data_IF_399676951604
#
_entry.id   IF_399676951604
#
_cell.length_a   1.000
_cell.length_b   1.000
_cell.length_c   1.000
_cell.angle_alpha   90.00
_cell.angle_beta   90.00
_cell.angle_gamma   90.00
#
_symmetry.space_group_name_H-M   'P 1'
#
loop_
_entity.id
_entity.type
_entity.pdbx_description
1 polymer ?
#
# COMPACT_ATOMS: atom_id res chain seq x y z
N UNK A 1 5.95 -21.71 10.28
CA UNK A 1 4.41 -20.73 10.60
C UNK A 1 4.20 -19.96 9.51
N UNK A 2 5.75 -18.88 9.16
CA UNK A 2 5.28 -17.70 8.18
C UNK A 2 5.01 -18.15 6.14
N UNK A 3 5.93 -18.96 6.15
CA UNK A 3 5.66 -20.05 5.00
C UNK A 3 4.40 -20.18 4.38
N UNK A 4 3.93 -20.75 5.39
CA UNK A 4 2.20 -21.30 5.25
C UNK A 4 1.48 -20.08 5.09
N UNK A 5 2.05 -19.05 5.98
CA UNK A 5 0.59 -17.79 5.64
C UNK A 5 1.19 -16.93 4.47
N UNK A 6 2.01 -17.27 3.66
CA UNK A 6 2.77 -16.67 2.51
C UNK A 6 1.71 -17.44 1.32
N UNK A 7 1.85 -18.88 1.25
CA UNK A 7 1.07 -19.92 0.51
C UNK A 7 -0.21 -19.56 0.45
N UNK A 8 -0.70 -19.54 2.00
CA UNK A 8 -2.21 -19.17 2.17
C UNK A 8 -2.66 -18.12 1.77
N UNK A 9 -2.34 -16.99 1.68
CA UNK A 9 -2.27 -15.43 1.42
C UNK A 9 -2.19 -15.22 -0.69
N UNK A 10 -1.71 -16.55 -0.99
CA UNK A 10 -1.20 -16.70 -2.47
C UNK A 10 -2.20 -17.18 -3.42
N UNK A 11 -2.55 -18.27 -2.29
CA UNK A 11 -3.98 -18.88 -2.69
C UNK A 11 -5.27 -18.47 -3.08
N UNK A 12 -5.59 -17.51 -1.65
CA UNK A 12 -6.59 -16.59 -1.52
C UNK A 12 -6.35 -15.49 -2.79
N UNK A 13 -5.21 -14.54 -3.38
CA UNK A 13 -5.22 -13.88 -4.24
C UNK A 13 -5.86 -14.20 -5.44
N UNK A 14 -4.89 -15.50 -5.73
CA UNK A 14 -5.21 -16.53 -7.20
C UNK A 14 -6.65 -16.67 -7.15
N UNK A 15 -7.30 -17.06 -6.30
CA UNK A 15 -8.64 -17.47 -6.43
C UNK A 15 -9.71 -16.21 -6.50
N UNK A 16 -9.48 -14.93 -5.79
CA UNK A 16 -10.31 -13.82 -6.04
C UNK A 16 -10.21 -13.23 -7.73
N UNK A 17 -8.50 -13.39 -8.15
CA UNK A 17 -8.61 -13.46 -9.16
C UNK A 17 -7.54 -14.40 -10.28
N UNK A 18 -8.32 -15.13 -10.67
CA UNK A 18 -7.89 -16.14 -11.54
C UNK A 18 -6.69 -16.00 -12.54
N UNK A 19 -7.18 -14.63 -13.38
CA UNK A 19 -6.32 -14.39 -14.10
C UNK A 19 -4.50 -13.82 -14.10
N UNK A 20 -4.66 -13.64 -12.93
CA UNK A 20 -3.05 -13.69 -11.92
C UNK A 20 -2.27 -14.73 -12.46
N UNK A 21 -2.91 -15.96 -12.80
CA UNK A 21 -2.01 -17.18 -12.96
C UNK A 21 -1.68 -17.17 -14.25
N UNK A 22 -1.98 -15.94 -15.01
CA UNK A 22 -1.45 -16.37 -16.59
C UNK A 22 -0.42 -15.36 -16.56
N UNK A 23 0.61 -15.27 -15.61
CA UNK A 23 1.55 -14.57 -15.64
C UNK A 23 2.64 -14.28 -16.67
N UNK A 24 3.05 -12.55 -17.35
CA UNK A 24 3.77 -12.22 -18.65
C UNK A 24 5.21 -13.23 -18.58
N UNK A 25 5.26 -13.50 -20.06
CA UNK A 25 6.54 -14.74 -19.84
C UNK A 25 8.10 -13.73 -20.27
N UNK A 26 7.94 -12.19 -20.24
CA UNK A 26 9.04 -11.74 -20.28
C UNK A 26 9.07 -10.93 -18.89
N UNK A 27 10.27 -11.22 -18.11
CA UNK A 27 10.21 -10.50 -16.60
C UNK A 27 11.04 -8.83 -17.67
N UNK A 28 10.29 -7.67 -16.69
CA UNK A 28 10.62 -6.14 -17.37
C UNK A 28 11.70 -5.97 -17.15
N UNK A 29 13.03 -6.69 -16.12
CA UNK A 29 14.18 -6.86 -16.20
C UNK A 29 14.99 -6.61 -17.33
N UNK A 30 14.27 -7.29 -18.45
CA UNK A 30 15.43 -7.75 -19.62
C UNK A 30 15.49 -6.64 -20.56
N UNK A 31 14.56 -5.57 -20.21
CA UNK A 31 14.34 -3.92 -21.61
C UNK A 31 14.63 -3.03 -21.12
N UNK A 32 15.43 -2.86 -20.19
CA UNK A 32 15.94 -1.53 -19.67
C UNK A 32 16.79 -1.31 -18.60
N UNK A 33 18.30 -1.31 -19.75
CA UNK A 33 19.29 -1.13 -19.37
C UNK A 33 19.16 1.02 -18.86
N UNK A 34 18.04 1.35 -18.47
CA UNK A 34 17.45 2.69 -18.63
C UNK A 34 16.55 3.10 -17.53
N UNK A 35 16.55 2.00 -16.35
CA UNK A 35 15.62 2.18 -15.20
C UNK A 35 16.35 2.44 -14.03
N UNK A 36 18.28 2.60 -14.06
CA UNK A 36 19.17 3.36 -13.40
C UNK A 36 19.54 4.70 -13.40
N UNK A 37 18.19 5.11 -13.03
CA UNK A 37 18.42 6.71 -12.83
C UNK A 37 17.18 7.71 -12.06
N UNK A 38 15.93 7.07 -11.61
CA UNK A 38 15.06 7.84 -10.96
C UNK A 38 14.99 7.55 -9.81
N UNK A 39 15.43 7.81 -9.09
CA UNK A 39 14.75 7.69 -7.36
C UNK A 39 15.21 6.71 -6.42
N UNK A 40 16.70 6.27 -6.27
CA UNK A 40 17.34 5.72 -5.53
C UNK A 40 18.11 6.17 -4.10
N UNK A 41 16.46 7.01 -2.98
CA UNK A 41 17.03 7.09 -2.20
C UNK A 41 17.59 5.85 -0.86
N UNK A 42 18.58 6.03 -0.77
CA UNK A 42 19.24 5.16 -0.09
C UNK A 42 19.91 3.68 -0.35
N UNK A 43 21.18 3.93 -0.92
CA UNK A 43 22.64 3.47 0.00
C UNK A 43 22.52 1.66 -0.88
N UNK A 44 23.67 1.60 -1.91
CA UNK A 44 24.30 0.03 -1.95
C UNK A 44 24.28 -0.12 -3.42
N UNK A 45 25.92 0.01 -4.12
CA UNK A 45 26.39 -0.09 -5.03
C UNK A 45 26.22 -1.51 -5.33
N UNK A 46 26.90 -2.29 -6.82
CA UNK A 46 27.67 -3.13 -7.15
C UNK A 46 27.05 -4.68 -7.55
N UNK A 47 26.65 -4.43 -9.02
CA UNK A 47 27.68 -6.37 -9.26
C UNK A 47 26.65 -7.02 -9.88
N UNK A 48 26.21 -7.58 -10.62
CA UNK A 48 25.68 -9.06 -11.17
C UNK A 48 25.43 -9.91 -10.57
N UNK A 49 24.37 -10.47 -10.45
CA UNK A 49 24.11 -11.94 -10.03
C UNK A 49 22.73 -11.95 -9.61
N UNK A 50 21.72 -12.94 -9.50
CA UNK A 50 20.69 -13.03 -8.96
C UNK A 50 19.72 -12.47 -8.40
N UNK A 51 19.69 -11.08 -7.97
CA UNK A 51 18.87 -10.45 -7.13
C UNK A 51 18.43 -11.01 -6.12
N UNK A 52 18.81 -10.91 -5.24
CA UNK A 52 19.07 -11.43 -3.79
C UNK A 52 17.74 -11.68 -3.18
N UNK A 53 17.14 -13.22 -3.18
CA UNK A 53 16.02 -13.20 -2.97
C UNK A 53 15.26 -12.49 -1.45
N UNK A 54 15.17 -11.05 -1.66
CA UNK A 54 14.68 -9.89 -0.73
C UNK A 54 13.76 -10.47 0.02
N UNK A 55 13.19 -10.75 1.36
CA UNK A 55 11.83 -10.83 1.63
C UNK A 55 11.14 -9.65 1.56
N UNK A 56 9.95 -9.61 1.18
CA UNK A 56 9.26 -8.56 0.44
C UNK A 56 8.91 -7.93 1.52
N UNK A 57 8.70 -6.14 1.73
CA UNK A 57 7.85 -5.26 2.77
C UNK A 57 6.46 -5.76 3.06
N UNK A 58 6.30 -5.82 4.65
CA UNK A 58 5.29 -6.43 5.10
C UNK A 58 4.83 -5.88 6.24
N UNK A 59 4.12 -4.95 5.62
CA UNK A 59 3.74 -3.15 6.52
C UNK A 59 2.37 -3.52 5.95
N UNK A 60 1.40 -3.55 7.39
CA UNK A 60 -0.04 -3.42 7.43
C UNK A 60 -0.10 -1.60 7.33
N UNK A 61 -1.26 -1.43 5.96
CA UNK A 61 -1.57 -0.68 5.19
C UNK A 61 -0.40 0.37 4.73
N UNK A 62 0.84 -0.49 4.56
CA UNK A 62 1.82 -0.42 4.00
C UNK A 62 3.14 0.37 4.59
N UNK A 63 2.59 0.85 5.87
CA UNK A 63 3.32 1.86 6.83
C UNK A 63 3.78 0.96 8.00
N UNK A 64 2.81 0.29 8.70
CA UNK A 64 3.06 -0.31 9.99
C UNK A 64 3.73 -1.76 10.43
N UNK A 65 4.73 -2.13 11.04
CA UNK A 65 5.26 -3.59 11.45
C UNK A 65 3.90 -3.98 12.49
N UNK A 66 3.49 -5.15 11.96
CA UNK A 66 2.30 -5.91 12.65
C UNK A 66 2.52 -5.88 13.79
N UNK A 67 3.87 -6.22 14.58
CA UNK A 67 4.46 -6.35 15.99
C UNK A 67 4.23 -5.01 16.64
N UNK A 68 4.16 -3.69 16.03
CA UNK A 68 3.51 -2.54 16.74
C UNK A 68 2.49 -2.02 16.63
N UNK A 69 1.64 -2.79 15.68
CA UNK A 69 0.60 -2.12 16.08
C UNK A 69 -0.29 -1.18 17.36
N UNK A 70 0.11 -2.59 18.23
CA UNK A 70 -0.48 -2.12 19.82
C UNK A 70 0.09 -1.35 20.42
N UNK A 71 1.26 -1.16 20.00
CA UNK A 71 2.43 0.09 20.66
C UNK A 71 1.93 1.47 20.22
N UNK A 72 1.72 0.99 18.67
CA UNK A 72 2.34 2.44 17.86
C UNK A 72 3.31 3.21 17.99
N UNK A 73 4.30 2.69 18.25
CA UNK A 73 5.28 3.06 18.26
C UNK A 73 6.42 3.76 16.88
N UNK A 74 6.22 3.01 16.17
CA UNK A 74 6.67 3.22 14.60
C UNK A 74 5.91 2.85 13.50
N UNK A 75 6.07 3.75 12.57
CA UNK A 75 5.06 3.76 11.43
C UNK A 75 6.32 4.19 9.44
N UNK A 76 6.38 3.98 8.95
CA UNK A 76 7.27 4.46 8.13
C UNK A 76 6.40 5.08 6.41
N UNK A 77 6.76 6.65 6.34
CA UNK A 77 5.99 7.21 5.22
C UNK A 77 6.61 6.75 3.89
N UNK A 78 5.56 6.87 2.81
CA UNK A 78 6.75 6.14 1.66
C UNK A 78 7.34 5.02 1.22
N UNK A 79 7.14 4.09 1.68
CA UNK A 79 7.82 3.00 1.52
C UNK A 79 7.11 2.15 0.54
N UNK A 80 6.86 2.73 -0.36
CA UNK A 80 5.96 2.10 -1.55
C UNK A 80 6.65 2.86 -3.13
N UNK A 81 5.46 2.19 -4.06
CA UNK A 81 5.96 3.18 -5.44
C UNK A 81 4.31 3.30 -6.18
N UNK A 82 3.71 4.19 -6.33
CA UNK A 82 3.13 4.50 -6.99
C UNK A 82 3.09 6.21 -7.78
N UNK A 83 2.00 6.45 -8.48
CA UNK A 83 2.01 7.78 -9.11
C UNK A 83 1.21 8.92 -8.82
N UNK A 84 0.57 9.01 -7.52
CA UNK A 84 -0.38 9.68 -7.15
C UNK A 84 0.81 10.34 -5.79
N UNK A 85 1.84 10.45 -5.39
CA UNK A 85 2.31 10.60 -4.13
C UNK A 85 2.39 11.86 -3.45
N UNK A 86 1.56 12.70 -3.88
CA UNK A 86 1.44 13.85 -3.06
C UNK A 86 -0.13 13.77 -2.25
N UNK A 87 -0.90 13.17 -2.84
CA UNK A 87 -1.82 12.37 -2.32
C UNK A 87 -1.69 11.56 -1.45
N UNK A 88 -0.63 10.66 -1.94
CA UNK A 88 -0.41 9.20 -0.84
C UNK A 88 0.33 10.18 0.50
N UNK A 89 1.50 10.53 0.00
CA UNK A 89 1.96 11.36 1.32
C UNK A 89 0.89 12.08 2.14
N UNK A 90 0.09 13.14 1.55
CA UNK A 90 -0.49 13.80 2.68
C UNK A 90 -1.65 12.71 3.35
N UNK A 91 -2.21 11.90 2.88
CA UNK A 91 -2.95 11.14 3.28
C UNK A 91 -2.14 10.22 4.30
N UNK A 92 -1.27 9.67 3.87
CA UNK A 92 -0.46 8.49 5.14
C UNK A 92 -0.05 9.52 6.11
N UNK A 93 0.58 10.56 6.03
CA UNK A 93 1.10 11.70 7.54
C UNK A 93 0.10 11.58 7.75
N UNK A 94 -1.51 11.92 7.29
CA UNK A 94 -2.61 12.00 8.33
C UNK A 94 -3.21 10.57 9.22
N UNK A 95 -2.73 9.56 8.20
CA UNK A 95 -3.34 7.97 8.91
C UNK A 95 -2.32 8.05 10.30
N UNK A 96 -1.37 8.51 10.12
CA UNK A 96 0.29 8.14 10.71
C UNK A 96 0.11 8.82 12.11
N UNK A 97 -0.24 10.40 11.76
CA UNK A 97 -0.70 10.58 13.20
C UNK A 97 -1.84 10.35 14.06
N UNK A 98 -2.76 9.84 13.26
CA UNK A 98 -4.29 9.11 13.71
C UNK A 98 -3.61 8.02 14.27
N UNK A 99 -2.90 7.08 13.65
CA UNK A 99 -2.63 6.05 14.50
C UNK A 99 -1.75 6.11 15.98
N UNK A 100 -0.63 7.13 15.70
CA UNK A 100 0.35 7.56 17.27
C UNK A 100 -0.91 7.98 17.87
N UNK A 101 -1.80 8.28 17.59
CA UNK A 101 -2.59 8.96 19.02
C UNK A 101 -3.57 8.05 18.94
N UNK A 102 -3.65 7.16 18.51
CA UNK A 102 -4.96 6.25 18.79
C UNK A 102 -6.45 6.58 18.22
N UNK A 103 -6.66 7.15 17.45
CA UNK A 103 -7.70 7.72 16.87
C UNK A 103 -7.99 7.92 15.73
N UNK A 104 -7.78 6.11 15.26
CA UNK A 104 -8.44 5.74 13.61
C UNK A 104 -9.86 5.24 14.05
N UNK A 105 -10.45 5.57 13.13
CA UNK A 105 -11.84 4.53 13.24
C UNK A 105 -12.10 2.99 13.58
N UNK A 106 -10.90 2.94 12.47
CA UNK A 106 -10.88 1.57 11.72
C UNK A 106 -9.46 1.03 11.85
N UNK A 107 -8.76 0.16 13.04
CA UNK A 107 -7.72 -0.64 12.86
C UNK A 107 -8.15 -2.61 13.44
N UNK A 108 -6.76 -3.06 12.61
CA UNK A 108 -7.08 -4.01 12.72
C UNK A 108 -7.24 -4.87 14.17
N UNK A 109 -8.01 -5.89 14.49
CA UNK A 109 -8.55 -6.31 15.58
C UNK A 109 -7.49 -6.67 16.69
N UNK A 110 -5.90 -7.23 15.80
CA UNK A 110 -4.83 -7.63 16.63
C UNK A 110 -3.57 -7.74 15.51
N UNK A 111 -2.60 -8.08 15.99
CA UNK A 111 -1.30 -8.30 15.43
C UNK A 111 -1.54 -9.41 13.99
N UNK A 112 -2.52 -10.54 14.77
CA UNK A 112 -2.37 -11.39 13.92
C UNK A 112 -3.01 -11.13 12.54
N UNK A 113 -4.32 -10.83 12.57
CA UNK A 113 -5.27 -9.70 11.25
C UNK A 113 -4.26 -9.06 10.99
N UNK A 114 -3.33 -7.83 10.86
CA UNK A 114 -2.44 -7.30 10.60
C UNK A 114 -0.94 -8.02 9.67
N UNK A 115 -0.84 -8.63 10.34
CA UNK A 115 0.21 -9.61 10.05
C UNK A 115 -0.59 -10.26 8.64
N UNK A 116 -1.63 -10.87 8.39
CA UNK A 116 -2.81 -11.64 7.64
C UNK A 116 -2.43 -10.57 6.81
N UNK A 117 -3.08 -8.91 6.59
CA UNK A 117 -3.26 -8.37 5.56
C UNK A 117 -1.77 -7.16 4.58
N UNK A 118 -0.78 -7.24 5.97
CA UNK A 118 0.56 -7.42 5.29
C UNK A 118 0.86 -8.03 4.79
N UNK A 119 0.89 -9.16 4.39
CA UNK A 119 1.19 -10.31 3.79
C UNK A 119 0.51 -10.54 2.08
N UNK A 120 -0.72 -10.73 2.85
CA UNK A 120 -1.64 -10.47 1.76
C UNK A 120 -1.47 -9.27 0.52
N UNK A 121 -1.35 -8.33 0.81
CA UNK A 121 -0.98 -6.98 0.67
C UNK A 121 0.69 -7.38 -0.42
N UNK A 122 1.48 -7.93 0.56
CA UNK A 122 2.95 -8.28 -0.50
C UNK A 122 3.01 -8.98 -2.17
N UNK A 123 2.21 -10.37 -1.28
CA UNK A 123 1.17 -11.32 -2.59
C UNK A 123 0.86 -10.92 -3.23
N UNK A 124 -0.02 -9.62 -3.20
CA UNK A 124 -1.10 -9.00 -4.16
C UNK A 124 -0.27 -8.56 -4.81
N UNK A 125 0.83 -7.40 -4.76
CA UNK A 125 1.87 -7.02 -5.64
C UNK A 125 2.71 -7.51 -6.31
N UNK A 126 3.25 -8.88 -5.75
CA UNK A 126 3.97 -9.86 -6.67
C UNK A 126 2.98 -10.40 -7.50
N UNK A 127 2.02 -10.84 -7.74
CA UNK A 127 1.38 -11.36 -8.83
C UNK A 127 0.89 -10.01 -9.42
N UNK A 128 0.84 -8.87 -9.00
CA UNK A 128 -0.34 -7.94 -9.97
C UNK A 128 0.60 -6.98 -10.74
N UNK A 129 1.90 -6.93 -10.04
CA UNK A 129 3.03 -5.88 -10.85
C UNK A 129 4.43 -7.04 -11.02
N UNK A 130 4.36 -7.83 -11.81
CA UNK A 130 5.49 -8.65 -11.73
C UNK A 130 6.54 -8.25 -12.19
N UNK A 131 6.02 -7.07 -13.11
CA UNK A 131 7.16 -6.46 -13.91
C UNK A 131 7.86 -4.97 -13.24
N UNK A 132 6.89 -5.39 -12.49
CA UNK A 132 7.67 -3.82 -11.22
C UNK A 132 8.36 -4.21 -10.47
N UNK A 133 8.26 -3.40 -8.78
CA UNK A 133 8.94 -3.49 -8.12
C UNK A 133 8.23 -4.45 -6.53
N UNK A 134 7.08 -4.89 -7.37
CA UNK A 134 5.64 -5.63 -6.51
C UNK A 134 6.28 -6.74 -5.78
N UNK A 135 6.94 -7.28 -6.14
CA UNK A 135 7.95 -8.61 -5.54
C UNK A 135 8.39 -8.40 -4.37
N UNK A 136 9.24 -6.96 -4.08
CA UNK A 136 9.58 -6.83 -3.07
C UNK A 136 9.37 -5.28 -2.29
N UNK A 137 8.62 -4.15 -3.06
CA UNK A 137 8.09 -3.00 -2.12
C UNK A 137 6.55 -3.05 -2.67
N UNK A 138 6.06 -2.52 -2.02
CA UNK A 138 4.10 -2.38 -2.49
C UNK A 138 4.11 -1.25 -3.67
N UNK A 139 3.79 -2.01 -4.46
CA UNK A 139 3.25 -1.35 -5.90
C UNK A 139 1.84 -1.46 -6.16
N UNK A 140 1.46 -0.20 -6.02
CA UNK A 140 0.27 -0.03 -6.47
C UNK A 140 -0.14 0.91 -7.67
N UNK A 141 0.50 0.93 -8.43
CA UNK A 141 0.20 2.36 -9.65
C UNK A 141 -1.47 2.29 -9.99
N UNK A 142 -1.45 1.03 -10.13
CA UNK A 142 -3.23 0.81 -11.08
C UNK A 142 -4.35 0.69 -9.35
N UNK A 143 -3.87 0.76 -8.50
CA UNK A 143 -4.96 0.71 -7.39
C UNK A 143 -4.44 1.62 -6.38
N UNK A 144 -4.29 2.66 -6.68
CA UNK A 144 -4.60 4.11 -6.10
C UNK A 144 -5.76 4.11 -5.46
N UNK A 145 -6.60 4.34 -6.10
CA UNK A 145 -8.25 4.71 -5.77
C UNK A 145 -8.52 3.89 -4.14
N UNK A 146 -8.73 2.71 -4.28
CA UNK A 146 -9.11 1.63 -3.52
C UNK A 146 -8.36 1.38 -2.44
N UNK A 147 -6.30 1.92 -2.49
CA UNK A 147 -5.63 2.09 -1.22
C UNK A 147 -5.83 3.27 -0.47
N UNK A 148 -6.35 4.86 -1.25
CA UNK A 148 -7.02 5.77 -0.62
C UNK A 148 -7.92 5.43 0.31
N UNK A 149 -8.90 5.14 -0.40
CA UNK A 149 -10.19 4.76 -0.33
C UNK A 149 -10.56 3.75 1.18
N UNK A 150 -9.34 2.92 1.38
CA UNK A 150 -8.81 2.16 2.51
C UNK A 150 -8.35 3.10 3.78
N UNK A 151 -7.53 4.09 3.24
CA UNK A 151 -6.67 4.83 4.51
C UNK A 151 -8.48 5.92 4.63
N UNK A 152 -8.97 6.06 4.21
CA UNK A 152 -9.99 7.26 4.53
C UNK A 152 -11.15 6.53 5.31
N UNK A 153 -11.12 5.52 5.28
CA UNK A 153 -12.27 4.58 5.95
C UNK A 153 -11.83 4.55 7.30
N UNK A 154 -10.13 4.00 7.25
CA UNK A 154 -10.04 4.42 8.39
C UNK A 154 -9.77 5.32 9.61
N UNK A 155 -9.64 6.45 8.92
CA UNK A 155 -9.62 7.26 9.58
C UNK A 155 -11.31 8.19 9.77
N UNK A 156 -12.39 6.89 9.25
CA UNK A 156 -13.59 7.36 9.32
C UNK A 156 -14.16 8.38 8.29
N UNK A 157 -13.22 9.02 7.17
CA UNK A 157 -13.69 10.47 6.30
C UNK A 157 -14.38 9.29 4.78
N UNK A 158 -15.10 10.10 4.49
CA UNK A 158 -15.61 9.58 3.21
C UNK A 158 -14.79 9.34 2.41
N UNK A 159 -14.68 7.71 1.80
CA UNK A 159 -13.78 7.75 0.78
C UNK A 159 -14.18 7.86 -0.67
N UNK A 160 -15.52 7.97 -0.85
CA UNK A 160 -16.25 8.05 -2.36
C UNK A 160 -16.25 9.73 -2.43
N UNK A 161 -15.45 10.36 -3.10
CA UNK A 161 -15.27 12.07 -2.82
C UNK A 161 -15.89 12.71 -3.69
N UNK A 162 -15.88 12.36 -4.99
CA UNK A 162 -16.73 13.38 -5.96
C UNK A 162 -18.83 12.64 -5.98
N UNK A 163 -18.86 11.97 -5.50
CA UNK A 163 -20.21 11.19 -5.67
C UNK A 163 -20.92 11.37 -7.04
N UNK A 164 -22.11 10.19 -6.83
CA UNK A 164 -23.03 9.72 -8.13
C UNK A 164 -22.00 9.38 -9.17
N UNK A 165 -22.73 9.25 -10.60
CA UNK A 165 -21.89 8.55 -11.73
C UNK A 165 -20.19 9.30 -11.63
N UNK A 166 -20.33 10.11 -11.00
CA UNK A 166 -18.43 10.68 -11.57
C UNK A 166 -17.41 10.06 -10.62
N UNK A 167 -18.10 9.35 -9.91
CA UNK A 167 -17.38 7.99 -8.86
C UNK A 167 -16.59 7.49 -10.21
N UNK A 168 -17.29 6.69 -11.02
CA UNK A 168 -16.64 6.18 -12.36
C UNK A 168 -16.35 6.47 -13.16
N UNK A 169 -17.11 7.39 -13.87
CA UNK A 169 -16.75 8.25 -15.18
C UNK A 169 -15.67 9.73 -14.92
N UNK A 170 -15.34 10.13 -14.03
CA UNK A 170 -14.53 11.05 -13.99
C UNK A 170 -13.17 10.42 -13.23
N UNK A 171 -11.90 11.51 -13.52
CA UNK A 171 -10.68 10.75 -13.19
C UNK A 171 -10.27 10.93 -11.72
N UNK A 172 -9.88 10.62 -10.54
CA UNK A 172 -9.03 11.58 -9.14
C UNK A 172 -8.24 12.12 -9.40
N UNK A 173 -8.34 13.03 -8.56
CA UNK A 173 -7.28 13.83 -9.02
C UNK A 173 -6.90 14.62 -7.25
N UNK A 174 -5.87 15.43 -7.50
CA UNK A 174 -5.22 15.84 -5.74
C UNK A 174 -6.59 16.81 -5.57
N UNK A 175 -7.67 17.48 -6.39
CA UNK A 175 -8.49 18.33 -5.79
C UNK A 175 -9.99 18.23 -4.96
N UNK A 176 -9.87 16.22 -5.25
CA UNK A 176 -10.75 15.64 -4.48
C UNK A 176 -10.53 15.20 -3.25
N UNK A 177 -9.12 15.55 -3.10
CA UNK A 177 -8.45 15.54 -1.43
C UNK A 177 -7.74 16.40 -0.67
N UNK A 178 -8.42 18.03 -1.25
CA UNK A 178 -8.08 19.38 -0.25
C UNK A 178 -8.61 19.00 0.49
N UNK A 179 -8.27 19.52 2.01
CA UNK A 179 -9.01 19.47 3.37
C UNK A 179 -8.89 18.48 3.65
N UNK A 180 -8.20 17.50 3.50
CA UNK A 180 -8.54 16.06 4.58
C UNK A 180 -8.19 16.19 5.73
N UNK A 181 -7.58 16.89 6.23
CA UNK A 181 -6.96 17.01 7.53
C UNK A 181 -8.00 18.29 8.43
N UNK A 182 -8.69 18.94 7.61
CA UNK A 182 -9.52 20.08 8.02
C UNK A 182 -10.98 19.37 8.34
N UNK A 183 -11.76 18.29 7.33
CA UNK A 183 -12.67 17.52 7.39
C UNK A 183 -12.54 16.21 8.49
N UNK A 184 -10.94 15.73 8.72
CA UNK A 184 -10.85 14.83 10.15
C UNK A 184 -10.83 15.51 11.27
N UNK A 185 -10.51 16.60 11.51
CA UNK A 185 -10.69 17.73 12.70
C UNK A 185 -11.78 18.12 13.12
N UNK A 186 -12.49 18.19 12.10
CA UNK A 186 -14.07 18.19 12.26
C UNK A 186 -14.50 17.54 12.91
N UNK A 187 -14.68 16.35 12.00
CA UNK A 187 -15.42 15.05 12.64
C UNK A 187 -15.21 15.16 13.55
N UNK A 188 -13.75 14.78 14.58
CA UNK A 188 -13.34 14.82 15.77
C UNK A 188 -14.03 15.57 16.93
N UNK A 189 -14.12 16.82 16.39
CA UNK A 189 -14.71 17.73 17.47
C UNK A 189 -16.24 17.78 17.48
N UNK A 190 -17.12 16.79 16.35
CA UNK A 190 -18.54 16.66 16.37
C UNK A 190 -18.88 15.12 17.15
N UNK A 191 -17.69 14.83 17.59
CA UNK A 191 -18.11 12.90 17.83
C UNK A 191 -17.54 13.02 19.52
#
# INVERSE_FOLDING_TARGET
>A
EERGLVERADRAVLESFPRLRDQPSRPFAASSSAAAGAGAGAGGGGGDGAQAAMTPFRLYRLMVPPTQLGTRSIAFAGMLTNITTAITASTQALWISAFFDGELDRLAAGEEEARWEAVKAACWGRWRYPCGYGGRVPDFVFDAVPYMDMLLKDLGLRNRRKGGWREVLEPYGVEDYRGLVGEWKGKRKSS
#
